data_IF_940064772953
#
_entry.id   IF_940064772953
#
_cell.length_a   1.000
_cell.length_b   1.000
_cell.length_c   1.000
_cell.angle_alpha   90.00
_cell.angle_beta   90.00
_cell.angle_gamma   90.00
#
_symmetry.space_group_name_H-M   'P 1'
#
loop_
_entity.id
_entity.type
_entity.pdbx_description
1 polymer ?
#
# COMPACT_ATOMS: atom_id res chain seq x y z
N UNK A 1 23.64 41.33 -30.22
CA UNK A 1 22.59 40.69 -29.61
C UNK A 1 22.14 41.52 -28.72
N UNK A 2 20.58 42.08 -28.23
CA UNK A 2 20.09 43.11 -27.31
C UNK A 2 20.14 41.88 -25.98
N UNK A 3 21.08 42.22 -24.77
CA UNK A 3 20.66 42.04 -23.26
C UNK A 3 19.18 41.37 -23.25
N UNK A 4 18.19 42.27 -23.34
CA UNK A 4 16.78 41.66 -23.48
C UNK A 4 16.70 40.14 -23.93
N UNK A 5 17.47 40.29 -25.54
CA UNK A 5 16.74 38.65 -25.87
C UNK A 5 17.72 37.46 -25.06
N UNK A 6 19.21 37.81 -24.88
CA UNK A 6 19.37 36.69 -24.01
C UNK A 6 18.63 36.41 -22.80
N UNK A 7 18.03 37.17 -22.05
CA UNK A 7 17.11 37.37 -20.66
C UNK A 7 16.12 36.67 -21.28
N UNK A 8 15.15 37.03 -22.20
CA UNK A 8 13.65 36.29 -22.49
C UNK A 8 14.13 34.44 -23.23
N UNK A 9 15.34 34.72 -23.89
CA UNK A 9 16.09 32.77 -24.16
C UNK A 9 16.14 32.42 -22.60
N UNK A 10 16.73 33.01 -21.80
CA UNK A 10 16.59 32.45 -20.11
C UNK A 10 15.96 32.06 -19.79
N UNK A 11 14.87 32.93 -19.43
CA UNK A 11 13.55 32.85 -19.06
C UNK A 11 12.90 31.51 -19.50
N UNK A 12 12.78 31.54 -21.06
CA UNK A 12 12.00 30.35 -21.84
C UNK A 12 12.56 29.21 -21.75
N UNK A 13 13.63 29.11 -21.69
CA UNK A 13 14.37 27.64 -20.79
C UNK A 13 14.17 27.29 -19.50
N UNK A 14 13.47 28.27 -18.58
CA UNK A 14 13.61 28.17 -17.41
C UNK A 14 11.97 27.14 -17.62
N UNK A 15 11.38 28.12 -17.96
CA UNK A 15 9.89 28.03 -18.09
C UNK A 15 9.78 26.32 -18.73
N UNK A 16 10.43 26.15 -19.31
CA UNK A 16 10.64 24.48 -20.18
C UNK A 16 10.40 23.74 -19.10
N UNK A 17 11.77 24.07 -18.30
CA UNK A 17 12.32 23.14 -17.33
C UNK A 17 11.51 23.07 -16.36
N UNK A 18 10.71 23.82 -15.81
CA UNK A 18 10.17 23.90 -14.95
C UNK A 18 8.70 22.82 -15.25
N UNK A 19 7.99 23.49 -16.40
CA UNK A 19 7.02 22.50 -16.55
C UNK A 19 7.53 21.25 -16.94
N UNK A 20 8.96 20.75 -17.05
CA UNK A 20 9.25 19.34 -17.54
C UNK A 20 9.09 18.94 -16.15
N UNK A 21 9.91 19.22 -14.83
CA UNK A 21 9.92 19.22 -13.19
C UNK A 21 8.36 18.80 -13.02
N UNK A 22 7.39 19.27 -13.18
CA UNK A 22 5.95 19.64 -12.53
C UNK A 22 5.37 18.27 -13.49
N UNK A 23 5.52 17.55 -14.46
CA UNK A 23 5.24 16.37 -15.08
C UNK A 23 5.81 15.40 -14.65
N UNK A 24 7.09 15.52 -13.89
CA UNK A 24 7.43 14.33 -13.48
C UNK A 24 7.17 14.47 -12.13
N UNK A 25 7.11 14.88 -10.98
CA UNK A 25 6.43 15.03 -10.49
C UNK A 25 5.34 14.64 -9.98
N UNK A 26 4.17 14.86 -11.11
CA UNK A 26 2.49 14.89 -11.30
C UNK A 26 2.39 12.84 -11.74
N UNK A 27 3.49 12.33 -12.64
CA UNK A 27 3.66 10.99 -13.08
C UNK A 27 4.00 10.08 -11.77
N UNK A 28 5.29 10.87 -11.05
CA UNK A 28 6.05 9.95 -9.92
C UNK A 28 4.68 9.83 -8.80
N UNK A 29 3.82 10.96 -8.67
CA UNK A 29 2.57 11.10 -7.47
C UNK A 29 1.50 9.95 -7.96
N UNK A 30 1.26 9.93 -9.25
CA UNK A 30 0.56 8.70 -9.54
C UNK A 30 1.23 7.38 -9.87
N UNK A 31 2.30 7.25 -9.74
CA UNK A 31 3.16 6.05 -9.54
C UNK A 31 2.90 5.33 -7.74
N UNK A 32 3.46 6.39 -7.20
CA UNK A 32 3.17 6.32 -5.77
C UNK A 32 1.81 5.93 -5.84
N UNK A 33 0.83 6.46 -5.91
CA UNK A 33 -0.39 5.69 -6.06
C UNK A 33 -0.93 3.98 -6.21
N UNK A 34 0.00 4.16 -6.98
CA UNK A 34 -0.82 2.94 -8.42
C UNK A 34 0.14 1.74 -7.00
N UNK A 35 1.55 2.10 -7.01
CA UNK A 35 2.09 1.11 -5.91
C UNK A 35 1.68 0.98 -4.67
N UNK A 36 1.19 1.72 -3.87
CA UNK A 36 0.52 2.20 -2.87
C UNK A 36 -1.36 1.22 -3.37
N UNK A 37 -1.50 1.25 -4.08
CA UNK A 37 -3.05 0.50 -4.29
C UNK A 37 -3.09 -0.91 -4.50
N UNK A 38 -1.56 -1.23 -5.44
CA UNK A 38 -0.91 -2.42 -5.34
C UNK A 38 -0.61 -3.63 -4.50
N UNK A 39 -0.09 -2.62 -3.22
CA UNK A 39 0.44 -3.27 -2.14
C UNK A 39 -0.86 -3.67 -1.26
N UNK A 40 -1.72 -2.83 -1.31
CA UNK A 40 -2.86 -2.63 -0.58
C UNK A 40 -3.78 -3.99 -1.02
N UNK A 41 -4.00 -4.72 -2.13
CA UNK A 41 -5.02 -5.29 -2.94
C UNK A 41 -4.05 -6.36 -2.33
N UNK A 42 -2.95 -6.50 -2.53
CA UNK A 42 -2.21 -8.08 -2.33
C UNK A 42 -2.13 -8.11 -0.30
N UNK A 43 -2.13 -7.52 0.12
CA UNK A 43 -3.02 -6.77 1.53
C UNK A 43 -4.01 -7.62 2.00
N UNK A 44 -5.24 -6.91 0.68
CA UNK A 44 -6.52 -7.67 1.42
C UNK A 44 -6.69 -9.48 0.98
N UNK A 45 -5.96 -9.80 -0.41
CA UNK A 45 -6.01 -10.71 -1.14
C UNK A 45 -5.13 -11.80 0.01
N UNK A 46 -4.35 -11.37 0.62
CA UNK A 46 -3.04 -12.42 1.65
C UNK A 46 -4.66 -12.63 3.17
N UNK A 47 -4.96 -11.37 3.51
CA UNK A 47 -5.78 -11.42 4.53
C UNK A 47 -7.48 -11.99 4.34
N UNK A 48 -7.73 -12.34 2.94
CA UNK A 48 -8.80 -12.75 2.49
C UNK A 48 -8.06 -14.45 2.52
N UNK A 49 -7.36 -14.84 2.36
CA UNK A 49 -7.02 -16.57 2.46
C UNK A 49 -6.24 -16.78 3.86
N UNK A 50 -6.54 -15.95 4.34
CA UNK A 50 -6.34 -16.45 5.89
C UNK A 50 -7.77 -16.65 6.57
N UNK A 51 -8.67 -15.82 5.55
CA UNK A 51 -10.46 -15.82 6.52
C UNK A 51 -10.71 -17.45 6.08
N UNK A 52 -10.34 -17.29 4.83
CA UNK A 52 -10.84 -19.26 3.82
C UNK A 52 -10.09 -20.08 4.88
N UNK A 53 -9.41 -20.09 4.68
CA UNK A 53 -8.39 -21.23 5.75
C UNK A 53 -8.38 -21.48 7.18
N UNK A 54 -9.50 -20.41 7.89
CA UNK A 54 -10.28 -20.60 8.91
C UNK A 54 -11.58 -20.95 8.89
N UNK A 55 -12.20 -21.33 7.52
CA UNK A 55 -13.47 -21.35 7.25
C UNK A 55 -14.71 -20.12 7.20
N UNK A 56 -14.17 -18.81 7.54
CA UNK A 56 -14.49 -17.73 7.72
C UNK A 56 -15.45 -16.69 7.13
N UNK A 57 -14.96 -17.02 5.89
CA UNK A 57 -15.06 -16.56 3.99
C UNK A 57 -16.80 -16.12 3.80
N UNK A 58 -17.52 -16.91 4.65
CA UNK A 58 -19.08 -16.62 4.47
C UNK A 58 -19.58 -16.26 5.76
N UNK A 59 -18.69 -15.83 6.56
CA UNK A 59 -18.86 -15.15 7.96
C UNK A 59 -19.83 -13.77 8.03
N UNK A 60 -20.83 -13.04 8.28
CA UNK A 60 -21.08 -12.27 8.43
C UNK A 60 -20.29 -11.24 8.49
N UNK A 61 -20.22 -10.11 7.72
CA UNK A 61 -19.25 -8.98 8.06
C UNK A 61 -19.09 -7.96 8.92
N UNK A 62 -20.37 -7.92 9.85
CA UNK A 62 -20.24 -7.65 11.13
C UNK A 62 -19.83 -8.20 12.29
N UNK A 63 -19.98 -9.66 11.86
CA UNK A 63 -19.33 -10.55 12.80
C UNK A 63 -17.96 -10.32 12.48
N UNK A 64 -17.39 -10.38 11.48
CA UNK A 64 -15.79 -10.78 11.66
C UNK A 64 -15.18 -9.24 11.89
N UNK A 65 -15.90 -8.49 11.62
CA UNK A 65 -15.69 -6.57 11.84
C UNK A 65 -15.31 -6.67 13.08
N UNK A 66 -16.17 -7.23 14.41
CA UNK A 66 -16.83 -7.42 15.71
C UNK A 66 -15.40 -8.00 15.74
N UNK A 67 -14.72 -9.09 15.67
CA UNK A 67 -13.84 -10.18 16.20
C UNK A 67 -12.61 -9.56 16.46
N UNK A 68 -12.80 -8.99 15.04
CA UNK A 68 -10.81 -8.16 14.48
C UNK A 68 -10.44 -6.63 15.15
N UNK A 69 -11.94 -6.54 15.50
CA UNK A 69 -11.92 -5.13 16.68
C UNK A 69 -11.49 -6.00 18.43
N UNK A 70 -11.41 -6.75 18.50
CA UNK A 70 -10.92 -7.22 19.88
C UNK A 70 -9.51 -7.42 19.76
N UNK A 71 -8.35 -7.11 18.70
CA UNK A 71 -7.01 -7.77 18.13
C UNK A 71 -6.44 -6.29 19.17
N UNK A 72 -6.00 -6.89 20.04
CA UNK A 72 -4.83 -5.99 21.07
C UNK A 72 -3.53 -5.60 19.81
N UNK A 73 -3.46 -4.36 20.01
CA UNK A 73 -2.01 -3.65 19.69
C UNK A 73 -0.83 -3.70 20.25
N UNK A 74 -0.94 -4.62 21.75
CA UNK A 74 0.43 -4.77 22.38
C UNK A 74 1.24 -5.93 21.73
N UNK A 75 2.22 -5.56 21.51
CA UNK A 75 3.21 -6.52 21.28
C UNK A 75 3.59 -7.80 21.28
N UNK A 76 3.34 -7.93 22.79
CA UNK A 76 3.72 -9.38 23.59
C UNK A 76 2.43 -10.35 22.72
N UNK A 77 1.32 -9.28 23.01
CA UNK A 77 0.19 -10.65 22.60
C UNK A 77 0.58 -10.81 20.62
N UNK A 78 0.63 -9.68 20.00
CA UNK A 78 1.28 -9.76 18.54
C UNK A 78 2.55 -10.89 18.71
N UNK A 79 2.97 -11.08 19.32
CA UNK A 79 4.16 -12.73 19.26
C UNK A 79 3.42 -13.80 19.64
N UNK A 80 2.77 -13.46 20.48
CA UNK A 80 1.81 -14.65 21.28
C UNK A 80 1.12 -15.37 20.08
N UNK A 81 0.12 -14.37 19.40
CA UNK A 81 -0.55 -14.89 18.15
C UNK A 81 0.20 -15.28 16.89
N UNK A 82 1.21 -14.69 16.78
CA UNK A 82 2.46 -14.94 15.74
C UNK A 82 2.86 -16.62 15.97
N UNK A 83 2.82 -16.98 17.40
CA UNK A 83 3.39 -18.10 17.39
C UNK A 83 2.18 -19.37 17.38
N UNK A 84 1.21 -19.21 17.27
CA UNK A 84 0.12 -19.72 16.63
C UNK A 84 0.00 -20.28 15.74
N UNK A 85 0.04 -19.05 15.11
CA UNK A 85 -0.17 -18.81 13.50
C UNK A 85 0.87 -19.85 12.73
N UNK A 86 1.95 -19.77 13.22
CA UNK A 86 3.55 -20.35 12.51
C UNK A 86 2.73 -21.94 12.57
N UNK A 87 2.03 -22.49 13.64
CA UNK A 87 2.12 -23.70 13.93
C UNK A 87 0.82 -23.86 13.29
N UNK A 88 -0.42 -23.76 12.96
CA UNK A 88 -1.31 -23.32 12.19
C UNK A 88 -0.99 -23.42 11.13
N UNK A 89 -0.10 -22.58 9.90
CA UNK A 89 0.22 -22.78 8.83
C UNK A 89 0.91 -23.91 8.39
N UNK A 90 2.03 -24.60 9.37
CA UNK A 90 2.33 -25.67 9.05
C UNK A 90 1.28 -26.90 9.38
N UNK A 91 0.16 -26.83 9.72
CA UNK A 91 -0.86 -27.88 9.95
C UNK A 91 -1.91 -27.74 8.74
N UNK A 92 -1.70 -26.84 8.14
CA UNK A 92 -2.74 -26.32 6.99
C UNK A 92 -2.12 -26.74 5.56
N UNK A 93 -0.52 -26.54 5.48
CA UNK A 93 0.24 -26.58 4.46
C UNK A 93 0.16 -27.93 4.43
N UNK A 94 0.43 -28.86 5.38
CA UNK A 94 0.41 -30.41 5.18
C UNK A 94 -1.03 -31.30 5.07
N UNK A 95 -1.73 -30.80 4.66
CA UNK A 95 -3.93 -31.07 3.78
C UNK A 95 -3.37 -30.49 2.59
#
# INVERSE_FOLDING_TARGET
MSAIFEIEKKISIAKTKINFLEKKIKRNKFKTSLDKRKERAHNLIVKGALLEMLGLEKENNEVILGFLSTFSKNEEKQEYYKKIGKELFKKLKKK
#
